data_IF_929344497318
#
_entry.id   IF_929344497318
#
_cell.length_a   1.000
_cell.length_b   1.000
_cell.length_c   1.000
_cell.angle_alpha   90.00
_cell.angle_beta   90.00
_cell.angle_gamma   90.00
#
_symmetry.space_group_name_H-M   'P 1'
#
loop_
_entity.id
_entity.type
_entity.pdbx_description
1 polymer ?
#
# COMPACT_ATOMS: atom_id res chain seq x y z
N UNK A 1 -21.97 -14.33 -6.42
CA UNK A 1 -21.64 -13.05 -6.90
C UNK A 1 -20.73 -12.17 -6.17
N UNK A 2 -21.36 -12.59 -4.49
CA UNK A 2 -20.65 -11.95 -3.03
C UNK A 2 -19.12 -11.83 -3.05
N UNK A 3 -18.65 -13.48 -3.41
CA UNK A 3 -17.20 -13.79 -3.78
C UNK A 3 -16.11 -12.65 -4.51
N UNK A 4 -17.09 -12.72 -5.67
CA UNK A 4 -15.96 -11.96 -6.83
C UNK A 4 -16.28 -10.61 -6.04
N UNK A 5 -17.69 -9.45 -5.65
CA UNK A 5 -18.04 -8.23 -4.92
C UNK A 5 -16.76 -8.13 -3.48
N UNK A 6 -16.43 -9.29 -3.00
CA UNK A 6 -15.77 -8.84 -1.87
C UNK A 6 -14.43 -8.73 -2.48
N UNK A 7 -13.90 -9.68 -3.77
CA UNK A 7 -12.29 -9.91 -4.36
C UNK A 7 -12.36 -7.58 -4.96
N UNK A 8 -13.00 -7.38 -5.48
CA UNK A 8 -13.60 -6.22 -5.87
C UNK A 8 -12.89 -5.53 -5.02
N UNK A 9 -13.91 -5.42 -3.39
CA UNK A 9 -13.32 -3.84 -2.61
C UNK A 9 -11.88 -4.46 -1.76
N UNK A 10 -11.65 -5.65 -1.76
CA UNK A 10 -10.67 -5.91 -0.81
C UNK A 10 -9.57 -5.27 -1.99
N UNK A 11 -9.41 -5.50 -3.45
CA UNK A 11 -8.56 -5.01 -4.16
C UNK A 11 -8.86 -3.68 -4.22
N UNK A 12 -9.94 -2.72 -4.56
CA UNK A 12 -9.93 -1.45 -4.23
C UNK A 12 -8.83 -0.87 -3.40
N UNK A 13 -9.45 -1.20 -1.65
CA UNK A 13 -8.77 -0.89 -0.67
C UNK A 13 -7.56 -0.91 -0.83
N UNK A 14 -6.82 -2.01 -1.16
CA UNK A 14 -5.60 -2.54 -1.39
C UNK A 14 -4.59 -1.50 -2.49
N UNK A 15 -5.38 -1.13 -3.13
CA UNK A 15 -4.68 -0.05 -4.49
C UNK A 15 -5.28 1.31 -3.85
N UNK A 16 -5.80 1.44 -2.87
CA UNK A 16 -6.50 3.11 -1.86
C UNK A 16 -4.99 3.42 -1.23
N UNK A 17 -4.74 1.63 -0.15
CA UNK A 17 -3.56 2.11 0.43
C UNK A 17 -2.07 2.35 -0.10
N UNK A 18 -1.77 1.39 -1.56
CA UNK A 18 -0.75 1.79 -1.86
C UNK A 18 -0.75 3.12 -2.79
N UNK A 19 -1.72 3.50 -2.88
CA UNK A 19 -2.16 4.90 -3.94
C UNK A 19 -1.92 6.18 -2.72
N UNK A 20 -2.09 5.97 -1.64
CA UNK A 20 -2.05 6.94 -0.61
C UNK A 20 -0.58 7.03 0.07
N UNK A 21 -0.04 5.88 0.16
CA UNK A 21 1.09 5.15 0.30
C UNK A 21 2.13 5.91 -0.07
N UNK A 22 2.22 5.69 -1.58
CA UNK A 22 2.35 6.89 -2.83
C UNK A 22 2.60 8.47 -2.88
N UNK A 23 1.44 8.60 -2.58
CA UNK A 23 0.90 10.30 -2.58
C UNK A 23 1.72 10.60 -1.38
N UNK A 24 2.13 9.92 -0.16
CA UNK A 24 2.41 10.68 0.97
C UNK A 24 3.73 10.48 1.29
N UNK A 25 4.55 9.84 0.08
CA UNK A 25 5.43 9.10 0.53
C UNK A 25 6.79 9.99 0.94
N UNK A 26 6.46 11.78 0.13
CA UNK A 26 7.22 12.67 0.78
C UNK A 26 7.00 13.57 1.85
N UNK A 27 5.70 12.99 2.30
CA UNK A 27 5.50 13.74 3.54
C UNK A 27 5.75 12.73 5.12
N UNK A 28 5.61 11.80 4.60
CA UNK A 28 6.32 10.61 5.82
C UNK A 28 7.84 10.07 5.87
N UNK A 29 8.23 10.92 4.69
CA UNK A 29 10.10 10.54 4.50
C UNK A 29 10.91 12.32 4.88
N UNK A 30 11.05 11.87 6.19
CA UNK A 30 12.19 12.97 6.98
C UNK A 30 13.12 13.21 5.72
N UNK A 31 13.55 14.60 5.16
CA UNK A 31 14.82 14.59 4.22
C UNK A 31 15.71 13.91 4.78
N UNK A 32 16.83 12.97 4.40
CA UNK A 32 18.25 12.68 4.97
C UNK A 32 18.90 13.94 5.54
N UNK A 33 19.11 15.02 5.48
CA UNK A 33 19.17 16.38 6.26
C UNK A 33 18.42 16.50 7.55
N UNK A 34 17.40 16.87 8.03
CA UNK A 34 16.19 16.73 9.04
C UNK A 34 16.58 15.33 9.69
N UNK A 35 17.08 14.04 9.12
CA UNK A 35 17.20 12.55 10.02
C UNK A 35 19.13 13.09 10.59
N UNK A 36 20.09 13.99 9.77
CA UNK A 36 21.16 13.94 10.18
C UNK A 36 20.90 15.34 11.65
N UNK A 37 20.14 16.32 11.19
CA UNK A 37 19.26 17.36 12.25
C UNK A 37 18.90 16.81 14.25
N UNK A 38 18.18 15.99 13.46
CA UNK A 38 17.19 15.00 14.60
C UNK A 38 18.83 14.21 15.19
N UNK A 39 19.39 13.48 14.74
CA UNK A 39 20.44 13.11 15.27
C UNK A 39 21.29 13.66 16.08
N UNK A 40 21.64 14.97 15.35
CA UNK A 40 22.46 15.99 16.02
C UNK A 40 21.96 16.59 17.69
N UNK A 41 20.54 16.74 17.14
CA UNK A 41 19.34 17.64 18.26
C UNK A 41 19.26 16.60 19.59
N UNK A 42 19.49 15.17 19.34
CA UNK A 42 19.15 14.38 20.43
C UNK A 42 17.08 13.67 20.24
N UNK A 43 17.00 14.77 19.12
CA UNK A 43 15.52 14.09 18.83
C UNK A 43 14.91 13.04 17.91
N UNK A 44 14.30 12.19 18.86
CA UNK A 44 13.55 11.25 17.49
C UNK A 44 13.11 11.32 16.63
N UNK A 45 13.59 10.89 15.39
CA UNK A 45 13.81 10.97 14.16
C UNK A 45 12.71 9.54 13.91
N UNK A 46 11.39 9.67 13.08
CA UNK A 46 10.87 9.00 11.87
C UNK A 46 11.10 8.60 11.25
N UNK A 47 11.29 7.52 10.55
CA UNK A 47 10.80 6.03 10.95
C UNK A 47 12.18 6.12 11.86
N UNK A 48 11.94 5.33 13.20
CA UNK A 48 13.18 5.07 14.29
C UNK A 48 14.10 4.02 13.97
N UNK A 49 13.36 2.98 13.25
CA UNK A 49 14.20 1.75 12.55
C UNK A 49 14.23 1.60 10.98
N UNK A 50 15.36 1.10 10.50
CA UNK A 50 15.41 0.19 9.60
C UNK A 50 14.60 -0.63 9.01
N UNK A 51 13.69 -1.26 9.98
CA UNK A 51 12.42 -2.27 9.99
C UNK A 51 10.98 -1.53 9.65
N UNK A 52 10.69 -0.07 10.07
CA UNK A 52 9.98 0.36 9.81
C UNK A 52 10.06 1.14 8.42
N UNK A 53 11.13 1.24 7.89
CA UNK A 53 11.62 2.12 6.46
C UNK A 53 11.07 0.14 5.12
N UNK A 54 11.71 -0.42 5.90
CA UNK A 54 11.07 -1.98 5.13
C UNK A 54 9.76 -1.93 5.08
N UNK A 55 9.21 -1.81 6.27
CA UNK A 55 7.21 -1.91 6.74
C UNK A 55 7.19 -1.36 5.47
N UNK A 56 7.34 -0.12 5.78
CA UNK A 56 6.53 1.10 4.53
C UNK A 56 6.78 1.13 3.26
N UNK A 57 7.65 0.31 2.97
CA UNK A 57 8.28 0.37 1.33
C UNK A 57 7.30 -1.09 0.56
N UNK A 58 7.24 -1.96 2.07
CA UNK A 58 6.90 -3.10 1.58
C UNK A 58 4.92 -3.09 1.70
N UNK A 59 4.42 -2.33 2.41
CA UNK A 59 3.10 -1.84 1.98
C UNK A 59 2.90 -1.08 1.15
N UNK A 60 3.49 -0.11 0.69
CA UNK A 60 3.34 0.02 -0.85
C UNK A 60 3.26 -0.96 -2.05
N UNK A 61 4.29 -2.07 -1.84
CA UNK A 61 4.54 -3.30 -2.82
C UNK A 61 3.49 -4.17 -2.98
N UNK A 62 2.53 -4.31 -1.68
CA UNK A 62 1.89 -5.04 -1.44
C UNK A 62 0.94 -4.19 -2.10
N UNK A 63 0.30 -3.28 -1.86
CA UNK A 63 -0.87 -2.32 -2.29
C UNK A 63 -1.00 -2.87 -3.75
N UNK A 64 -0.02 -1.92 -4.51
CA UNK A 64 0.16 -2.18 -5.78
C UNK A 64 0.21 -3.49 -6.56
N UNK A 65 0.49 -4.46 -5.87
CA UNK A 65 0.69 -5.53 -6.72
C UNK A 65 -0.90 -6.64 -5.96
N UNK A 66 -1.36 -6.48 -4.81
CA UNK A 66 -2.22 -7.26 -4.52
C UNK A 66 -3.98 -6.99 -4.99
N UNK A 67 -3.51 -5.43 -4.98
CA UNK A 67 -4.44 -4.26 -5.54
C UNK A 67 -5.23 -5.10 -6.62
N UNK A 68 -4.13 -4.59 -8.08
CA UNK A 68 -5.04 -5.10 -9.10
C UNK A 68 -5.15 -6.77 -8.76
N UNK A 69 -4.55 -7.49 -8.08
CA UNK A 69 -4.48 -8.64 -8.48
C UNK A 69 -6.17 -9.26 -8.01
N UNK A 70 -6.67 -9.09 -6.65
CA UNK A 70 -8.12 -8.99 -6.35
C UNK A 70 -8.75 -8.26 -7.19
N UNK A 71 -8.50 -7.17 -7.88
CA UNK A 71 -9.77 -6.83 -8.97
C UNK A 71 -9.54 -7.63 -9.70
N UNK A 72 -8.72 -8.35 -10.92
CA UNK A 72 -8.79 -8.97 -11.61
C UNK A 72 -9.59 -10.97 -11.55
N UNK A 73 -9.15 -11.46 -10.16
CA UNK A 73 -9.42 -11.96 -9.49
C UNK A 73 -11.27 -11.80 -9.75
N UNK A 74 -11.39 -11.00 -8.82
CA UNK A 74 -12.53 -10.44 -8.33
C UNK A 74 -13.66 -9.98 -9.61
N UNK A 75 -12.88 -9.85 -10.94
CA UNK A 75 -13.92 -9.43 -11.76
C UNK A 75 -14.50 -10.84 -12.60
N UNK A 76 -12.83 -11.65 -12.76
CA UNK A 76 -13.04 -13.09 -13.04
C UNK A 76 -14.23 -13.90 -12.55
N UNK A 77 -14.59 -13.71 -11.72
CA UNK A 77 -15.66 -14.58 -10.19
C UNK A 77 -16.59 -13.71 -10.80
N UNK A 78 -17.14 -12.72 -11.04
CA UNK A 78 -18.18 -12.32 -11.56
C UNK A 78 -18.34 -12.60 -13.00
N UNK A 79 -17.66 -12.67 -13.70
CA UNK A 79 -17.88 -13.05 -15.36
C UNK A 79 -18.24 -14.27 -15.43
N UNK A 80 -17.14 -15.41 -14.93
CA UNK A 80 -17.63 -16.46 -14.65
C UNK A 80 -19.04 -16.70 -14.00
N UNK A 81 -19.51 -16.70 -12.97
CA UNK A 81 -21.02 -16.77 -12.59
C UNK A 81 -22.06 -15.90 -13.23
N UNK A 82 -21.77 -14.55 -14.45
CA UNK A 82 -22.81 -14.81 -15.45
C UNK A 82 -22.68 -15.57 -16.47
N UNK A 83 -21.67 -16.39 -16.89
CA UNK A 83 -21.57 -17.17 -18.06
C UNK A 83 -21.03 -16.64 -19.11
N UNK A 84 -20.79 -15.26 -18.78
CA UNK A 84 -19.97 -14.23 -19.59
C UNK A 84 -18.28 -14.62 -19.87
N UNK A 85 -17.93 -15.74 -19.57
CA UNK A 85 -16.94 -16.53 -19.88
C UNK A 85 -16.82 -18.14 -19.13
#
# INVERSE_FOLDING_TARGET
>A
MIAGLVSLVIGAVALSVGWNHWRYRKQETISMLEVAILRSTGEESMPLTKLDWFLKNLQAILGFILGPFFILAGMAIILDELELL
#
